data_IF_600857577494
#
_entry.id   IF_600857577494
#
_cell.length_a   1.000
_cell.length_b   1.000
_cell.length_c   1.000
_cell.angle_alpha   90.00
_cell.angle_beta   90.00
_cell.angle_gamma   90.00
#
_symmetry.space_group_name_H-M   'P 1'
#
loop_
_entity.id
_entity.type
_entity.pdbx_description
1 polymer ?
#
# COMPACT_ATOMS: atom_id res chain seq x y z
N UNK A 1 -8.12 13.63 -8.86
CA UNK A 1 -6.84 12.88 -8.36
C UNK A 1 -5.97 11.93 -9.03
N UNK A 2 -6.55 10.50 -9.67
CA UNK A 2 -5.30 9.84 -11.08
C UNK A 2 -4.64 10.74 -12.19
N UNK A 3 -6.41 11.24 -12.69
CA UNK A 3 -6.07 11.61 -13.66
C UNK A 3 -5.56 13.03 -13.89
N UNK A 4 -5.74 13.80 -13.19
CA UNK A 4 -4.66 15.30 -12.24
C UNK A 4 -3.25 14.82 -12.17
N UNK A 5 -3.09 13.73 -12.08
CA UNK A 5 -1.68 13.50 -11.77
C UNK A 5 -0.70 12.80 -12.65
N UNK A 6 -1.32 11.96 -13.58
CA UNK A 6 -1.28 11.41 -14.91
C UNK A 6 -1.62 12.33 -15.98
N UNK A 7 -1.59 13.47 -15.78
CA UNK A 7 -2.14 14.76 -17.30
C UNK A 7 -1.64 14.55 -18.40
N UNK A 8 -0.17 14.17 -18.43
CA UNK A 8 0.55 13.77 -19.68
C UNK A 8 -0.62 12.48 -20.46
N UNK A 9 -1.18 11.57 -19.93
CA UNK A 9 -2.06 10.73 -20.28
C UNK A 9 -3.42 10.62 -20.70
N UNK A 10 -4.04 12.07 -20.08
CA UNK A 10 -5.22 13.13 -19.85
C UNK A 10 -4.98 14.20 -20.26
N UNK A 11 -4.39 14.36 -21.60
CA UNK A 11 -4.40 15.59 -22.28
C UNK A 11 -5.56 16.99 -22.49
N UNK A 12 -6.69 16.20 -22.68
CA UNK A 12 -7.90 16.84 -22.14
C UNK A 12 -7.81 17.45 -20.47
N UNK A 13 -7.44 17.69 -19.73
CA UNK A 13 -7.56 17.86 -18.44
C UNK A 13 -6.14 18.05 -18.00
N UNK A 14 -6.04 19.70 -19.16
CA UNK A 14 -4.47 19.94 -19.05
C UNK A 14 -4.86 21.00 -17.38
N UNK A 15 -4.44 21.23 -17.18
CA UNK A 15 -4.15 22.02 -15.57
C UNK A 15 -3.99 23.13 -16.02
N UNK A 16 -4.91 23.80 -16.22
CA UNK A 16 -4.86 25.70 -16.67
C UNK A 16 -5.71 26.29 -16.10
N UNK A 17 -7.07 25.79 -15.18
CA UNK A 17 -8.07 26.10 -14.29
C UNK A 17 -7.07 26.88 -12.89
N UNK A 18 -7.05 27.87 -13.00
CA UNK A 18 -6.44 28.78 -10.97
C UNK A 18 -7.72 27.80 -10.13
N UNK A 19 -6.86 27.30 -9.38
CA UNK A 19 -7.80 26.51 -8.24
C UNK A 19 -7.35 25.17 -8.54
N UNK A 20 -6.94 24.69 -9.18
CA UNK A 20 -6.84 23.47 -9.54
C UNK A 20 -5.81 22.54 -8.51
N UNK A 21 -4.66 23.53 -8.09
CA UNK A 21 -3.53 23.14 -7.05
C UNK A 21 -4.03 22.92 -5.65
N UNK A 22 -5.02 23.41 -5.39
CA UNK A 22 -5.69 23.51 -4.09
C UNK A 22 -7.26 22.09 -3.78
N UNK A 23 -7.41 22.31 -5.28
CA UNK A 23 -8.43 21.13 -5.29
C UNK A 23 -7.75 19.41 -5.30
N UNK A 24 -6.08 19.59 -5.68
CA UNK A 24 -5.36 18.46 -5.47
C UNK A 24 -5.22 18.37 -4.47
N UNK A 25 -4.80 19.37 -3.77
CA UNK A 25 -4.13 19.57 -2.23
C UNK A 25 -5.18 19.30 -0.93
N UNK A 26 -6.30 19.36 -1.23
CA UNK A 26 -7.26 19.22 -0.28
C UNK A 26 -7.75 18.08 -0.42
N UNK A 27 -7.67 17.58 -2.02
CA UNK A 27 -8.25 16.21 -2.26
C UNK A 27 -7.22 14.68 -1.27
N UNK A 28 -6.23 15.26 -1.58
CA UNK A 28 -4.65 14.26 -0.93
C UNK A 28 -5.35 14.68 0.04
N UNK A 29 -4.95 15.77 1.20
CA UNK A 29 -5.22 15.52 2.19
C UNK A 29 -6.16 14.93 3.27
N UNK A 30 -7.92 15.08 2.29
CA UNK A 30 -8.39 13.96 2.88
C UNK A 30 -8.40 12.39 2.97
N UNK A 31 -7.92 12.13 1.79
CA UNK A 31 -7.28 11.03 1.77
C UNK A 31 -6.00 10.57 2.82
N UNK A 32 -5.34 11.42 3.04
CA UNK A 32 -3.90 11.24 4.04
C UNK A 32 -4.80 11.33 5.51
N UNK A 33 -5.91 12.01 5.44
CA UNK A 33 -6.61 11.82 7.01
C UNK A 33 -7.44 10.46 7.12
N UNK A 34 -8.08 10.28 6.22
CA UNK A 34 -8.83 8.59 6.06
C UNK A 34 -8.15 7.58 6.19
N UNK A 35 -6.70 7.46 5.90
CA UNK A 35 -6.22 6.41 5.88
C UNK A 35 -5.14 6.76 7.03
N UNK A 36 -4.73 7.67 7.81
CA UNK A 36 -4.45 7.91 9.13
C UNK A 36 -5.15 7.58 10.12
N UNK A 37 -6.68 7.53 10.09
CA UNK A 37 -7.77 7.03 10.85
C UNK A 37 -8.34 5.65 10.14
N UNK A 38 -8.33 5.20 9.37
CA UNK A 38 -8.23 3.73 9.54
C UNK A 38 -6.63 3.27 9.53
N UNK A 39 -5.46 3.39 9.99
CA UNK A 39 -4.43 2.77 9.52
C UNK A 39 -4.37 1.25 10.18
N UNK A 40 -3.80 0.33 9.14
CA UNK A 40 -4.09 -1.03 9.20
C UNK A 40 -2.29 -1.47 9.43
N UNK A 41 -2.14 -2.38 9.90
CA UNK A 41 -0.66 -3.27 10.22
C UNK A 41 -1.06 -4.90 9.82
N UNK A 42 -2.00 -5.29 8.81
CA UNK A 42 -2.23 -6.84 9.00
C UNK A 42 -1.60 -7.05 7.58
N UNK A 43 -0.88 -8.35 8.15
CA UNK A 43 0.46 -8.79 7.58
C UNK A 43 -0.18 -9.24 6.25
N UNK A 44 0.81 -8.69 5.21
CA UNK A 44 0.92 -8.72 3.50
C UNK A 44 1.71 -10.16 3.75
N UNK A 45 1.18 -11.39 3.05
CA UNK A 45 1.97 -12.29 3.38
C UNK A 45 2.39 -12.57 2.01
N UNK A 46 3.86 -13.50 1.43
CA UNK A 46 3.81 -13.55 0.07
C UNK A 46 3.84 -15.17 -0.18
N UNK A 47 3.60 -15.33 -1.59
CA UNK A 47 2.77 -16.56 -2.03
C UNK A 47 3.77 -16.95 -2.93
N UNK A 48 4.47 -17.91 -3.03
CA UNK A 48 5.04 -18.24 -4.24
C UNK A 48 3.92 -18.97 -5.35
N UNK A 49 4.49 -18.28 -6.45
CA UNK A 49 3.61 -19.03 -7.50
C UNK A 49 4.56 -19.85 -8.47
N UNK A 50 4.33 -21.08 -8.95
CA UNK A 50 5.11 -22.07 -9.50
C UNK A 50 4.96 -21.55 -10.92
N UNK A 51 4.57 -20.54 -11.72
CA UNK A 51 4.60 -20.41 -13.22
C UNK A 51 5.55 -19.55 -13.42
N UNK A 52 5.76 -18.47 -12.43
CA UNK A 52 6.19 -17.20 -12.39
C UNK A 52 7.81 -17.48 -11.94
N UNK A 53 7.62 -18.62 -11.08
CA UNK A 53 9.23 -19.08 -10.31
C UNK A 53 9.53 -18.10 -9.15
N UNK A 54 8.31 -17.16 -9.17
CA UNK A 54 8.25 -15.87 -7.90
C UNK A 54 7.58 -15.98 -7.20
N UNK A 55 8.00 -15.41 -5.79
CA UNK A 55 6.83 -14.99 -4.78
C UNK A 55 6.32 -13.29 -5.17
N UNK A 56 5.16 -13.37 -4.50
CA UNK A 56 3.69 -12.32 -5.05
C UNK A 56 3.25 -12.18 -3.65
N UNK A 57 3.27 -10.32 -2.86
CA UNK A 57 2.04 -10.33 -1.88
C UNK A 57 0.94 -10.66 -2.42
N UNK A 58 0.14 -10.81 -1.27
CA UNK A 58 -1.56 -11.43 -0.85
C UNK A 58 -2.06 -10.36 0.10
N UNK A 59 -2.84 -9.33 -0.60
CA UNK A 59 -3.41 -8.39 0.00
C UNK A 59 -4.69 -8.64 0.33
N UNK A 60 -4.88 -9.73 0.30
CA UNK A 60 -6.18 -10.42 0.96
C UNK A 60 -6.57 -10.59 2.15
N UNK A 61 -6.12 -9.94 3.13
CA UNK A 61 -6.26 -10.19 4.51
C UNK A 61 -7.13 -9.65 5.47
N UNK A 62 -7.53 -10.24 6.41
CA UNK A 62 -8.52 -9.08 7.22
C UNK A 62 -7.52 -7.88 8.00
N UNK A 63 -8.04 -6.94 7.77
CA UNK A 63 -7.57 -5.27 7.86
C UNK A 63 -8.39 -5.04 9.42
N UNK A 64 -7.79 -4.71 10.33
CA UNK A 64 -8.40 -3.82 11.53
C UNK A 64 -7.89 -2.24 11.63
N UNK A 65 -8.58 -1.69 12.25
CA UNK A 65 -7.70 -0.20 12.39
C UNK A 65 -7.25 -0.26 13.66
N UNK A 66 -6.28 0.72 13.70
CA UNK A 66 -4.81 1.00 14.83
C UNK A 66 -4.45 2.57 14.59
N UNK A 67 -3.84 2.46 15.63
CA UNK A 67 -3.06 3.56 15.95
C UNK A 67 -2.08 4.23 15.78
N UNK A 68 -1.99 5.28 14.03
CA UNK A 68 -1.37 5.90 13.13
C UNK A 68 0.03 6.27 13.51
N UNK A 69 -0.11 6.89 14.94
CA UNK A 69 1.27 7.24 15.39
C UNK A 69 2.08 6.70 16.16
N UNK A 70 1.55 5.71 16.69
CA UNK A 70 2.50 4.66 17.22
C UNK A 70 2.89 3.39 15.97
N UNK A 71 2.35 3.32 14.80
CA UNK A 71 2.67 3.16 13.92
C UNK A 71 3.60 3.45 13.49
N UNK A 72 3.29 4.64 12.71
CA UNK A 72 4.77 5.50 12.41
C UNK A 72 6.28 5.62 13.63
N UNK A 73 5.94 5.46 14.67
CA UNK A 73 7.11 5.70 15.25
C UNK A 73 7.94 4.15 14.95
N UNK A 74 7.05 3.29 15.52
CA UNK A 74 7.66 1.89 15.08
C UNK A 74 8.18 1.65 13.79
N UNK A 75 7.96 2.09 12.68
CA UNK A 75 8.36 1.51 11.64
C UNK A 75 9.35 2.45 11.19
N UNK A 76 9.51 3.89 11.69
CA UNK A 76 10.91 5.07 11.70
C UNK A 76 11.84 3.99 12.86
N UNK A 77 11.51 3.18 13.51
CA UNK A 77 12.80 2.86 14.16
C UNK A 77 13.41 1.34 14.12
N UNK A 78 12.04 0.61 13.58
CA UNK A 78 12.65 -1.18 12.86
C UNK A 78 12.58 -0.79 11.02
N UNK A 79 12.99 0.03 10.70
CA UNK A 79 13.42 -0.40 9.52
C UNK A 79 14.32 -1.21 9.10
N UNK A 80 13.53 -2.15 7.75
CA UNK A 80 14.49 -3.00 7.24
C UNK A 80 16.16 -2.71 6.58
N UNK A 81 17.03 -2.56 6.42
CA UNK A 81 18.34 -2.37 5.56
C UNK A 81 18.28 -3.69 4.63
N UNK A 82 17.57 -4.18 4.07
CA UNK A 82 18.10 -4.65 3.06
C UNK A 82 16.36 -5.80 2.47
N UNK A 83 16.35 -5.94 1.06
CA UNK A 83 15.21 -6.13 -0.02
C UNK A 83 14.98 -7.36 0.69
N UNK A 84 13.81 -8.23 0.45
CA UNK A 84 13.20 -9.28 0.51
C UNK A 84 13.77 -9.94 -1.01
N UNK A 85 14.21 -10.99 -0.86
CA UNK A 85 14.05 -11.88 -2.44
C UNK A 85 13.02 -12.64 -3.02
N UNK A 86 12.80 -12.03 -3.68
CA UNK A 86 11.32 -12.78 -4.30
C UNK A 86 11.47 -14.14 -4.95
N UNK A 87 12.80 -14.24 -5.81
CA UNK A 87 13.05 -15.32 -6.27
C UNK A 87 13.66 -16.91 -5.58
N UNK A 88 13.66 -16.86 -4.74
CA UNK A 88 14.16 -18.13 -3.49
C UNK A 88 12.57 -18.95 -2.72
N UNK A 89 12.27 -19.79 -2.92
CA UNK A 89 11.24 -20.67 -2.97
C UNK A 89 10.85 -21.09 -1.47
N UNK A 90 11.11 -20.08 -0.62
CA UNK A 90 11.04 -20.41 0.93
C UNK A 90 10.18 -21.16 1.03
N UNK A 91 10.14 -22.77 1.42
CA UNK A 91 9.01 -23.69 2.34
C UNK A 91 8.74 -23.30 3.36
N UNK A 92 7.74 -22.77 3.77
CA UNK A 92 7.08 -22.66 5.53
C UNK A 92 6.05 -24.07 5.30
N UNK A 93 6.64 -23.98 6.66
CA UNK A 93 5.75 -25.12 7.37
C UNK A 93 4.51 -25.06 7.88
N UNK A 94 4.31 -23.63 8.10
CA UNK A 94 2.91 -23.38 8.58
C UNK A 94 2.17 -23.19 7.42
N UNK A 95 0.96 -23.83 7.98
CA UNK A 95 -0.48 -23.58 7.49
C UNK A 95 -0.39 -22.68 7.21
N UNK A 96 -1.13 -22.14 5.50
CA UNK A 96 -1.22 -20.88 4.74
C UNK A 96 -2.44 -20.02 5.92
N UNK A 97 -2.63 -18.95 6.62
CA UNK A 97 -3.53 -18.46 7.15
C UNK A 97 -4.50 -18.24 7.11
N UNK A 98 -5.38 -19.36 7.34
CA UNK A 98 -6.87 -18.95 7.01
C UNK A 98 -7.37 -17.69 6.52
N UNK A 99 -7.63 -17.41 5.31
CA UNK A 99 -8.45 -16.52 5.17
C UNK A 99 -9.81 -16.44 5.70
N UNK A 100 -10.48 -16.51 6.91
CA UNK A 100 -11.91 -16.56 7.33
C UNK A 100 -12.77 -15.88 6.12
N UNK A 101 -13.36 -15.83 5.33
CA UNK A 101 -14.18 -15.95 4.20
C UNK A 101 -15.36 -15.26 5.10
#
# INVERSE_FOLDING_TARGET
IRKTMESDHYPDMHISLPGNEINLSHCLDSIRQSLMCSSDVSLIVWKWDEEAEQSFPRGDVVHRCRDFDRIKEWALENQLDNNFNTSIHAVNSLPMPMLLY
#
